data_IF_372759408263
#
_entry.id   IF_372759408263
#
_cell.length_a   1.000
_cell.length_b   1.000
_cell.length_c   1.000
_cell.angle_alpha   90.00
_cell.angle_beta   90.00
_cell.angle_gamma   90.00
#
_symmetry.space_group_name_H-M   'P 1'
#
loop_
_entity.id
_entity.type
_entity.pdbx_description
1 polymer ?
#
# COMPACT_ATOMS: atom_id res chain seq x y z
N UNK A 1 -2.57 -6.72 -6.17
CA UNK A 1 -3.12 -5.33 -6.36
C UNK A 1 -2.15 -4.76 -7.74
N UNK A 2 -3.53 -3.91 -8.40
CA UNK A 2 -2.69 -3.18 -9.67
C UNK A 2 -2.23 -1.96 -9.18
N UNK A 3 -0.64 -1.79 -9.92
CA UNK A 3 -0.29 -0.32 -9.53
C UNK A 3 0.03 -0.37 -11.16
N UNK A 4 0.13 1.68 -11.23
CA UNK A 4 0.32 2.79 -12.13
C UNK A 4 1.67 3.85 -11.59
N UNK A 5 2.89 2.84 -11.86
CA UNK A 5 3.90 4.04 -11.85
C UNK A 5 3.72 5.63 -12.23
N UNK A 6 4.02 6.22 -11.21
CA UNK A 6 4.43 7.97 -11.69
C UNK A 6 5.53 7.70 -12.86
N UNK A 7 5.91 8.64 -13.74
CA UNK A 7 6.74 8.84 -14.48
C UNK A 7 8.24 8.94 -14.42
N UNK A 8 8.37 9.18 -13.34
CA UNK A 8 9.05 9.67 -12.12
C UNK A 8 9.99 8.09 -11.57
N UNK A 9 9.07 7.17 -11.61
CA UNK A 9 9.65 5.59 -11.36
C UNK A 9 9.29 4.83 -12.35
N UNK A 10 9.05 4.82 -13.26
CA UNK A 10 8.69 4.33 -14.73
C UNK A 10 10.26 4.12 -14.97
N UNK A 11 10.28 2.31 -15.17
CA UNK A 11 12.25 2.03 -15.50
C UNK A 11 13.10 2.20 -14.66
N UNK A 12 12.50 2.59 -13.28
CA UNK A 12 13.66 2.68 -12.89
C UNK A 12 14.15 1.65 -11.94
N UNK A 13 15.36 1.10 -11.35
CA UNK A 13 15.04 -0.04 -10.61
C UNK A 13 14.31 -0.16 -8.90
N UNK A 14 14.18 0.92 -8.98
CA UNK A 14 13.72 0.82 -7.35
C UNK A 14 12.10 0.94 -7.68
N UNK A 15 11.03 1.15 -8.95
CA UNK A 15 10.28 1.75 -9.15
C UNK A 15 9.67 0.40 -9.50
N UNK A 16 10.41 -0.60 -10.34
CA UNK A 16 10.15 -2.18 -10.86
C UNK A 16 9.69 -2.90 -9.24
N UNK A 17 11.39 -2.83 -8.56
CA UNK A 17 11.19 -3.39 -7.58
C UNK A 17 10.22 -3.26 -6.82
N UNK A 18 9.69 -1.94 -6.13
CA UNK A 18 8.54 -1.63 -5.32
C UNK A 18 7.02 -2.62 -6.26
N UNK A 19 6.51 -2.31 -7.82
CA UNK A 19 5.84 -2.59 -8.15
C UNK A 19 5.48 -4.52 -7.95
N UNK A 20 6.88 -5.01 -8.00
CA UNK A 20 7.20 -6.50 -7.60
C UNK A 20 6.73 -6.52 -6.29
N UNK A 21 7.08 -6.19 -5.28
CA UNK A 21 6.66 -5.80 -3.65
C UNK A 21 5.24 -5.77 -3.72
N UNK A 22 4.76 -4.83 -3.89
CA UNK A 22 3.25 -4.19 -4.08
C UNK A 22 2.01 -4.78 -4.46
N UNK A 23 2.77 -6.19 -5.37
CA UNK A 23 1.62 -6.71 -6.43
C UNK A 23 1.59 -7.91 -5.47
N UNK A 24 2.73 -8.34 -4.28
CA UNK A 24 2.45 -9.76 -3.55
C UNK A 24 0.76 -9.70 -2.27
N UNK A 25 0.52 -8.09 -2.74
CA UNK A 25 -0.46 -7.72 -2.14
C UNK A 25 -1.71 -8.55 -2.66
N UNK A 26 -2.41 -9.65 -2.22
CA UNK A 26 -3.53 -10.43 -2.90
C UNK A 26 -4.72 -10.38 -2.15
N UNK A 27 -5.03 -9.70 -0.74
CA UNK A 27 -6.00 -9.32 -0.50
C UNK A 27 -6.72 -10.27 0.88
N UNK A 28 -5.08 -11.45 1.46
CA UNK A 28 -5.78 -12.56 1.66
C UNK A 28 -6.27 -12.46 3.44
N UNK A 29 -6.47 -11.11 3.77
CA UNK A 29 -6.60 -10.97 5.13
C UNK A 29 -5.77 -11.63 6.49
N UNK A 30 -4.30 -12.33 5.93
CA UNK A 30 -3.25 -12.56 7.03
C UNK A 30 -2.68 -11.34 7.60
N UNK A 31 -2.43 -10.01 7.11
CA UNK A 31 -1.94 -8.99 7.81
C UNK A 31 -2.76 -8.17 8.58
N UNK A 32 -4.41 -8.32 8.41
CA UNK A 32 -5.44 -7.77 9.77
C UNK A 32 -5.81 -9.12 10.65
N UNK A 33 -5.72 -10.24 10.45
CA UNK A 33 -6.12 -11.25 11.31
C UNK A 33 -4.55 -10.88 12.45
N UNK A 34 -3.55 -10.32 12.11
CA UNK A 34 -2.49 -10.16 13.18
C UNK A 34 -2.09 -8.71 13.55
N UNK A 35 -3.00 -7.69 13.02
CA UNK A 35 -2.54 -6.43 13.29
C UNK A 35 -3.00 -5.72 14.75
N UNK A 36 -2.96 -5.50 15.71
CA UNK A 36 -3.26 -4.90 16.88
C UNK A 36 -4.48 -3.75 16.95
N UNK A 37 -3.79 -2.91 16.16
CA UNK A 37 -4.63 -1.88 15.85
C UNK A 37 -6.14 -2.48 15.22
N UNK A 38 -5.88 -3.03 14.19
CA UNK A 38 -7.12 -3.18 13.39
C UNK A 38 -8.11 -4.11 14.45
N UNK A 39 -7.45 -5.15 15.51
CA UNK A 39 -8.47 -5.67 16.42
C UNK A 39 -9.50 -4.61 17.26
N UNK A 40 -8.52 -3.77 17.58
CA UNK A 40 -8.97 -2.94 18.57
C UNK A 40 -9.82 -1.71 17.74
N UNK A 41 -9.44 -1.17 16.63
CA UNK A 41 -10.61 0.08 16.14
C UNK A 41 -11.29 -0.89 14.50
N UNK A 42 -11.11 -2.05 14.34
CA UNK A 42 -11.89 -2.69 13.33
C UNK A 42 -11.85 -1.62 12.13
N UNK A 43 -10.96 -0.38 11.51
CA UNK A 43 -10.32 0.54 10.76
C UNK A 43 -9.42 -0.33 9.75
N UNK A 44 -9.38 -0.72 8.85
CA UNK A 44 -8.07 -1.11 7.82
C UNK A 44 -7.20 -0.24 7.72
N UNK A 45 -7.40 0.91 7.19
CA UNK A 45 -6.80 1.97 6.63
C UNK A 45 -5.89 2.37 7.92
N UNK A 46 -6.25 2.00 9.34
CA UNK A 46 -5.03 2.72 10.29
C UNK A 46 -3.90 1.28 10.28
N UNK A 47 -4.34 -0.46 9.35
CA UNK A 47 -3.90 -1.07 9.52
C UNK A 47 -2.89 -1.44 8.52
N UNK A 48 -1.60 -2.76 8.28
CA UNK A 48 -0.85 -2.42 7.23
C UNK A 48 -1.09 -2.59 6.42
N UNK A 49 -1.87 -3.12 5.79
CA UNK A 49 -2.57 -2.90 4.30
C UNK A 49 -3.07 -1.86 3.92
N UNK A 50 -3.83 -0.76 4.55
CA UNK A 50 -3.82 0.75 4.95
C UNK A 50 -2.39 1.48 4.72
N UNK A 51 -0.95 1.06 5.01
CA UNK A 51 0.60 1.70 4.60
C UNK A 51 0.64 1.35 3.27
N UNK A 52 0.08 -0.08 2.72
CA UNK A 52 0.63 -0.40 1.55
C UNK A 52 -0.11 0.38 0.72
N UNK A 53 -1.20 0.52 1.32
CA UNK A 53 -2.07 1.38 -0.09
C UNK A 53 -1.51 3.10 -0.23
N UNK A 54 -1.12 3.34 1.22
CA UNK A 54 -0.49 4.87 1.26
C UNK A 54 1.04 4.60 0.06
N UNK A 55 1.79 3.81 0.28
CA UNK A 55 2.76 3.82 -0.90
C UNK A 55 2.90 3.65 -1.46
N UNK A 56 1.51 2.27 -2.06
CA UNK A 56 1.32 2.28 -4.18
C UNK A 56 0.93 4.13 -3.78
N UNK A 57 0.04 5.09 -3.27
CA UNK A 57 -0.15 6.18 -3.66
C UNK A 57 0.71 7.27 -4.19
N UNK A 58 1.29 7.59 -3.22
CA UNK A 58 3.40 8.30 -3.54
C UNK A 58 4.26 7.35 -4.62
N UNK A 59 3.77 6.41 -5.13
CA UNK A 59 4.65 5.79 -6.22
C UNK A 59 3.55 6.03 -7.32
N UNK A 60 1.92 6.08 -7.30
CA UNK A 60 1.36 5.97 -8.35
C UNK A 60 1.56 7.64 -8.41
N UNK A 61 2.08 8.91 -8.20
CA UNK A 61 2.31 10.22 -7.96
C UNK A 61 1.13 10.81 -7.56
N UNK A 62 0.61 10.24 -6.00
CA UNK A 62 -0.52 10.85 -5.47
C UNK A 62 0.10 11.25 -4.13
N UNK A 63 -0.72 12.51 -3.31
CA UNK A 63 -0.16 12.54 -2.34
C UNK A 63 -1.02 11.92 -1.14
N UNK A 64 -0.28 10.99 -0.34
CA UNK A 64 -1.65 10.91 0.97
C UNK A 64 -2.22 11.54 1.65
N UNK A 65 -3.32 11.61 2.06
CA UNK A 65 -3.96 12.56 3.28
C UNK A 65 -4.72 12.01 4.32
N UNK A 66 -5.00 12.47 5.04
CA UNK A 66 -5.99 12.33 6.39
C UNK A 66 -7.01 11.25 5.96
N UNK A 67 -7.50 11.07 4.67
CA UNK A 67 -8.87 10.81 4.30
C UNK A 67 -8.48 9.51 3.96
N UNK A 68 -6.88 9.32 3.27
CA UNK A 68 -6.57 8.16 3.04
C UNK A 68 -5.84 6.92 3.84
N UNK A 69 -6.26 7.75 5.25
CA UNK A 69 -5.18 6.79 6.49
C UNK A 69 -6.83 6.91 7.25
#
# INVERSE_FOLDING_TARGET
>A
MQTNLAPQYKGTPEGEAAEAILRKCVHCGFCTATCPTYQLLGDELDGPRGRIYLMKQVLEGATPTRATQ
#
